data_IF_155316762135
#
_entry.id   IF_155316762135
#
_cell.length_a   1.000
_cell.length_b   1.000
_cell.length_c   1.000
_cell.angle_alpha   90.00
_cell.angle_beta   90.00
_cell.angle_gamma   90.00
#
_symmetry.space_group_name_H-M   'P 1'
#
loop_
_entity.id
_entity.type
_entity.pdbx_description
1 polymer ?
#
# COMPACT_ATOMS: atom_id res chain seq x y z
N UNK A 1 -11.58 5.42 -8.91
CA UNK A 1 -10.77 6.53 -8.62
C UNK A 1 -10.79 7.64 -9.24
N UNK A 2 -10.96 8.59 -8.64
CA UNK A 2 -11.31 10.05 -9.51
C UNK A 2 -9.90 10.45 -9.68
N UNK A 3 -9.74 11.26 -10.96
CA UNK A 3 -8.03 11.43 -11.22
C UNK A 3 -7.89 12.60 -10.48
N UNK A 4 -5.85 12.46 -9.73
CA UNK A 4 -5.69 13.19 -8.68
C UNK A 4 -5.19 14.92 -9.38
N UNK A 5 -5.15 14.81 -10.71
CA UNK A 5 -5.06 16.14 -11.36
C UNK A 5 -5.90 16.76 -12.29
N UNK A 6 -6.35 18.11 -12.37
CA UNK A 6 -7.82 18.79 -13.51
C UNK A 6 -6.81 18.49 -14.66
N UNK A 7 -7.30 17.53 -15.18
CA UNK A 7 -7.05 17.18 -16.67
C UNK A 7 -6.87 15.73 -17.13
N UNK A 8 -6.51 14.92 -16.15
CA UNK A 8 -6.07 13.76 -16.13
C UNK A 8 -7.05 12.49 -16.72
N UNK A 9 -6.87 12.21 -17.65
CA UNK A 9 -7.74 11.48 -18.42
C UNK A 9 -7.30 9.96 -17.59
N UNK A 10 -8.53 9.13 -17.09
CA UNK A 10 -8.44 7.55 -16.39
C UNK A 10 -8.84 7.03 -16.73
N UNK A 11 -8.50 6.27 -17.84
CA UNK A 11 -9.41 5.06 -18.39
C UNK A 11 -10.07 3.99 -17.11
N UNK A 12 -10.93 3.79 -16.98
CA UNK A 12 -11.70 2.53 -16.02
C UNK A 12 -12.05 1.77 -16.84
N UNK A 13 -11.98 0.36 -16.62
CA UNK A 13 -12.73 -0.54 -17.20
C UNK A 13 -13.51 -1.15 -16.44
N UNK A 14 -14.97 -1.59 -16.30
CA UNK A 14 -16.16 -1.78 -15.26
C UNK A 14 -15.60 -3.39 -14.82
N UNK A 15 -15.18 -3.76 -14.75
CA UNK A 15 -15.38 -5.53 -13.88
C UNK A 15 -16.03 -6.02 -12.89
N UNK A 16 -17.40 -5.48 -12.51
CA UNK A 16 -18.08 -5.86 -11.95
C UNK A 16 -18.66 -7.24 -12.28
N UNK A 17 -19.56 -7.51 -13.59
CA UNK A 17 -19.63 -8.77 -13.79
C UNK A 17 -18.71 -9.78 -13.73
N UNK A 18 -17.57 -9.58 -14.57
CA UNK A 18 -16.41 -10.55 -14.79
C UNK A 18 -16.07 -10.41 -13.15
N UNK A 19 -15.98 -9.92 -12.77
CA UNK A 19 -15.42 -10.10 -11.06
C UNK A 19 -16.51 -11.15 -10.24
N UNK A 20 -17.63 -11.06 -10.45
CA UNK A 20 -18.17 -12.35 -9.72
C UNK A 20 -18.05 -13.43 -10.51
N UNK A 21 -17.19 -14.13 -11.13
CA UNK A 21 -17.04 -14.96 -12.06
C UNK A 21 -15.64 -15.43 -11.60
N UNK A 22 -14.60 -14.40 -10.99
CA UNK A 22 -13.22 -14.23 -10.78
C UNK A 22 -13.04 -15.15 -9.41
N UNK A 23 -12.54 -16.42 -9.28
CA UNK A 23 -11.81 -16.90 -8.06
C UNK A 23 -10.77 -16.09 -7.72
N UNK A 24 -10.85 -15.84 -6.15
CA UNK A 24 -10.23 -15.18 -5.92
C UNK A 24 -9.31 -15.91 -5.04
N UNK A 25 -7.86 -15.78 -4.90
CA UNK A 25 -7.11 -16.30 -3.46
C UNK A 25 -6.97 -15.68 -2.37
N UNK A 26 -6.97 -15.83 -1.33
CA UNK A 26 -6.93 -14.93 -0.03
C UNK A 26 -5.20 -15.53 0.18
N UNK A 27 -4.57 -14.20 -0.13
CA UNK A 27 -3.20 -13.58 0.16
C UNK A 27 -3.10 -13.47 2.20
N UNK A 28 -2.66 -13.59 2.61
CA UNK A 28 -2.42 -12.82 3.82
C UNK A 28 -1.58 -11.90 3.44
N UNK A 29 -1.96 -10.01 3.66
CA UNK A 29 -1.10 -9.15 3.60
C UNK A 29 -0.40 -8.97 5.10
N UNK A 30 0.64 -8.86 5.55
CA UNK A 30 1.57 -8.48 6.87
C UNK A 30 0.28 -7.64 7.69
N UNK A 31 0.13 -7.62 8.71
CA UNK A 31 -0.38 -6.84 9.47
C UNK A 31 0.74 -5.87 10.01
N UNK A 32 0.38 -4.77 10.41
CA UNK A 32 1.18 -3.76 11.62
C UNK A 32 2.06 -4.34 12.21
N UNK A 33 1.70 -5.56 13.02
CA UNK A 33 2.14 -6.40 14.14
C UNK A 33 3.35 -6.58 13.85
N UNK A 34 2.91 -7.71 12.62
CA UNK A 34 4.01 -8.22 11.99
C UNK A 34 5.34 -7.87 11.54
N UNK A 35 4.66 -6.32 11.08
CA UNK A 35 5.99 -5.49 10.51
C UNK A 35 6.85 -4.68 11.44
N UNK A 36 6.06 -4.60 12.75
CA UNK A 36 6.60 -4.04 14.21
C UNK A 36 7.81 -4.97 14.83
N UNK A 37 7.25 -6.27 14.60
CA UNK A 37 7.99 -7.44 15.01
C UNK A 37 9.06 -6.98 13.99
N UNK A 38 9.43 -7.18 12.58
CA UNK A 38 10.50 -7.03 12.10
C UNK A 38 10.93 -6.26 12.36
N UNK A 39 10.83 -4.65 12.52
CA UNK A 39 11.56 -3.50 12.38
C UNK A 39 12.06 -3.10 13.70
N UNK A 40 11.96 -4.09 15.01
CA UNK A 40 12.56 -3.95 16.12
C UNK A 40 14.32 -3.19 15.78
N UNK A 41 14.74 -3.83 15.48
CA UNK A 41 16.31 -3.58 15.68
C UNK A 41 17.02 -2.60 14.63
N UNK A 42 16.24 -1.42 13.37
CA UNK A 42 16.20 -1.29 12.56
C UNK A 42 15.92 0.48 12.56
N UNK A 43 17.47 0.91 11.90
CA UNK A 43 17.40 1.76 12.05
C UNK A 43 17.64 3.45 10.38
N UNK A 44 17.63 2.54 9.89
CA UNK A 44 18.20 2.71 7.95
C UNK A 44 17.49 1.97 7.87
N UNK A 45 16.42 2.97 6.33
CA UNK A 45 15.61 2.59 5.74
C UNK A 45 15.70 3.05 4.44
N UNK A 46 14.98 2.43 3.59
CA UNK A 46 14.78 2.73 2.32
C UNK A 46 13.17 2.47 1.81
N UNK A 47 12.58 2.95 0.98
CA UNK A 47 11.40 2.75 0.66
C UNK A 47 11.28 2.81 -0.97
N UNK A 48 11.16 1.60 -1.42
CA UNK A 48 10.75 1.93 -2.88
C UNK A 48 9.45 1.87 -3.51
N UNK A 49 9.12 2.33 -4.41
CA UNK A 49 7.27 2.23 -4.94
C UNK A 49 7.62 2.00 -6.17
N UNK A 50 6.86 0.70 -6.78
CA UNK A 50 6.88 0.26 -7.65
C UNK A 50 5.84 0.96 -8.70
N UNK A 51 6.87 1.06 -9.76
CA UNK A 51 5.74 2.09 -11.21
C UNK A 51 4.57 1.57 -12.08
N UNK A 52 3.77 2.24 -12.11
CA UNK A 52 2.42 1.60 -12.96
C UNK A 52 1.67 0.33 -12.40
N UNK A 53 2.19 -0.13 -10.48
CA UNK A 53 1.29 -1.15 -10.17
C UNK A 53 1.48 -2.31 -11.20
N UNK A 54 -0.20 -3.15 -10.98
CA UNK A 54 -0.49 -4.05 -11.94
C UNK A 54 -0.20 -3.87 -13.08
N UNK A 55 0.15 -2.85 -13.92
CA UNK A 55 0.15 -3.40 -15.10
C UNK A 55 1.80 -3.61 -15.30
N UNK A 56 2.26 -3.96 -14.08
CA UNK A 56 3.71 -4.87 -14.42
C UNK A 56 3.97 -5.81 -14.47
N UNK A 57 2.74 -6.17 -14.43
CA UNK A 57 2.64 -7.98 -14.49
C UNK A 57 1.76 -8.36 -15.58
N UNK A 58 2.01 -9.49 -16.27
CA UNK A 58 1.70 -10.14 -17.56
C UNK A 58 0.49 -11.32 -17.50
N UNK A 59 -0.55 -10.71 -17.79
CA UNK A 59 -1.99 -11.45 -17.63
C UNK A 59 -1.21 -13.46 -18.58
N UNK A 60 -1.72 -14.24 -18.11
CA UNK A 60 -1.49 -15.12 -18.39
C UNK A 60 -2.77 -15.33 -19.74
N UNK A 61 -2.40 -16.03 -20.89
CA UNK A 61 -3.12 -15.75 -22.03
C UNK A 61 -4.53 -16.09 -22.37
N UNK A 62 -4.46 -17.28 -21.38
CA UNK A 62 -6.12 -17.99 -21.30
C UNK A 62 -6.59 -16.93 -20.48
N UNK A 63 -6.59 -16.18 -19.24
CA UNK A 63 -7.62 -15.09 -18.83
C UNK A 63 -7.17 -13.88 -19.42
N UNK A 64 -6.56 -13.23 -20.12
CA UNK A 64 -6.67 -12.30 -20.93
C UNK A 64 -8.58 -11.92 -21.84
N UNK A 65 -9.47 -13.14 -22.10
CA UNK A 65 -10.27 -12.90 -22.17
C UNK A 65 -11.27 -12.43 -21.61
N UNK A 66 -11.26 -12.67 -20.47
CA UNK A 66 -12.35 -12.14 -18.75
C UNK A 66 -12.06 -10.27 -19.50
N UNK A 67 -11.06 -10.12 -19.71
CA UNK A 67 -10.46 -8.38 -19.63
C UNK A 67 -11.23 -7.76 -20.68
N UNK A 68 -11.67 -7.77 -21.53
CA UNK A 68 -12.20 -7.74 -23.05
C UNK A 68 -13.23 -6.25 -22.92
N UNK A 69 -12.93 -5.38 -23.36
CA UNK A 69 -13.88 -3.91 -22.97
C UNK A 69 -14.23 -3.51 -24.76
N UNK A 70 -14.94 -3.32 -24.69
CA UNK A 70 -15.86 -2.33 -25.80
C UNK A 70 -15.30 -1.14 -26.01
N UNK A 71 -15.38 -0.95 -27.07
CA UNK A 71 -14.55 0.82 -27.64
C UNK A 71 -15.38 1.55 -29.26
N UNK A 72 -15.42 2.22 -29.36
CA UNK A 72 -15.79 3.08 -30.33
C UNK A 72 -14.73 2.53 -31.58
N UNK A 73 -13.86 1.98 -31.47
CA UNK A 73 -12.91 1.13 -32.58
C UNK A 73 -12.91 -0.19 -32.40
N UNK A 74 -13.82 -1.17 -31.71
CA UNK A 74 -14.16 -2.18 -31.23
C UNK A 74 -13.50 -2.53 -30.70
N UNK A 75 -13.21 -4.09 -30.01
CA UNK A 75 -13.10 -4.66 -28.85
C UNK A 75 -11.34 -4.62 -28.67
N UNK A 76 -11.50 -4.68 -27.21
CA UNK A 76 -10.01 -4.25 -27.05
C UNK A 76 -10.16 -5.48 -25.88
N UNK A 77 -8.75 -5.61 -25.27
CA UNK A 77 -8.48 -6.61 -24.07
C UNK A 77 -7.33 -6.31 -23.49
N UNK A 78 -6.94 -6.27 -22.07
CA UNK A 78 -5.80 -6.08 -21.33
C UNK A 78 -4.53 -7.52 -21.38
N UNK A 79 -3.72 -7.64 -21.72
CA UNK A 79 -2.34 -8.25 -21.89
C UNK A 79 -1.74 -8.15 -20.43
N UNK A 80 -1.95 -7.19 -19.58
CA UNK A 80 -1.01 -7.00 -18.11
C UNK A 80 -1.93 -6.98 -16.85
N UNK A 81 -1.88 -7.31 -15.96
CA UNK A 81 -2.67 -6.92 -14.54
C UNK A 81 -3.30 -5.63 -15.08
N UNK A 82 -4.49 -5.13 -14.64
CA UNK A 82 -5.71 -4.17 -14.68
C UNK A 82 -6.43 -4.02 -13.66
N UNK A 83 -6.51 -2.74 -12.89
CA UNK A 83 -6.91 -1.80 -12.15
C UNK A 83 -8.27 -2.52 -12.48
N UNK A 84 -8.96 -3.01 -10.89
CA UNK A 84 -10.68 -3.30 -11.03
C UNK A 84 -10.86 -4.53 -11.09
N UNK A 85 -9.94 -5.33 -11.57
CA UNK A 85 -10.03 -6.77 -11.30
C UNK A 85 -10.02 -7.09 -9.84
N UNK A 86 -10.61 -7.86 -9.33
CA UNK A 86 -11.48 -8.42 -7.71
C UNK A 86 -9.61 -8.86 -6.96
N UNK A 87 -9.31 -10.04 -7.92
CA UNK A 87 -7.82 -11.04 -7.30
C UNK A 87 -6.85 -9.90 -7.60
N UNK A 88 -7.09 -8.92 -8.61
CA UNK A 88 -5.18 -7.86 -8.53
C UNK A 88 -4.84 -7.79 -7.46
N UNK A 89 -4.93 -7.33 -6.49
CA UNK A 89 -4.22 -6.98 -5.48
C UNK A 89 -3.45 -8.09 -4.64
N UNK A 90 -4.27 -9.35 -4.55
CA UNK A 90 -3.40 -11.17 -4.12
C UNK A 90 -2.58 -11.11 -4.84
N UNK A 91 -3.06 -11.07 -6.05
CA UNK A 91 -1.86 -12.02 -7.07
C UNK A 91 -0.72 -11.08 -7.54
N UNK A 92 -0.81 -9.46 -7.29
CA UNK A 92 0.54 -8.44 -7.01
C UNK A 92 0.58 -8.60 -5.69
N UNK A 93 1.00 -8.52 -4.73
CA UNK A 93 1.43 -9.04 -3.38
C UNK A 93 2.15 -10.15 -3.11
N UNK A 94 1.39 -11.26 -3.66
CA UNK A 94 2.38 -12.55 -3.82
C UNK A 94 3.69 -12.46 -4.95
N UNK A 95 3.02 -11.96 -5.93
CA UNK A 95 4.60 -11.88 -7.06
C UNK A 95 5.68 -11.25 -6.19
N UNK A 96 4.86 -9.78 -5.35
CA UNK A 96 6.38 -9.23 -5.10
C UNK A 96 7.01 -10.14 -3.54
N UNK A 97 6.24 -10.59 -2.48
CA UNK A 97 6.30 -11.51 -1.68
C UNK A 97 7.50 -12.86 -2.46
N UNK A 98 7.01 -13.02 -3.38
CA UNK A 98 8.41 -14.27 -3.82
C UNK A 98 9.08 -13.58 -4.53
N UNK A 99 9.09 -13.04 -4.99
CA UNK A 99 10.29 -11.69 -5.64
C UNK A 99 11.15 -11.57 -4.33
N UNK A 100 10.92 -11.27 -3.02
CA UNK A 100 11.13 -10.49 -1.65
C UNK A 100 12.20 -12.27 -1.65
N UNK A 101 11.38 -13.08 -1.46
CA UNK A 101 12.27 -14.23 -0.94
C UNK A 101 13.58 -14.79 -0.80
N UNK A 102 14.42 -14.73 0.41
CA UNK A 102 15.60 -14.14 0.44
C UNK A 102 16.42 -13.59 0.50
N UNK A 103 15.75 -12.49 0.65
CA UNK A 103 16.26 -11.00 1.35
C UNK A 103 15.87 -10.76 2.54
N UNK A 104 16.44 -10.41 3.62
CA UNK A 104 16.91 -10.32 4.47
C UNK A 104 16.37 -8.67 4.82
N UNK A 105 15.18 -8.42 5.94
CA UNK A 105 15.39 -7.14 6.03
C UNK A 105 14.54 -6.48 4.70
N UNK A 106 13.73 -7.14 4.18
CA UNK A 106 12.87 -6.33 3.08
C UNK A 106 11.41 -7.13 3.48
N UNK A 107 10.54 -6.16 3.67
CA UNK A 107 9.23 -6.00 3.75
C UNK A 107 8.41 -5.45 2.40
N UNK A 108 7.02 -5.91 2.25
CA UNK A 108 6.45 -5.60 0.58
C UNK A 108 5.06 -5.19 1.40
N UNK A 109 4.74 -4.30 1.23
CA UNK A 109 2.73 -4.08 1.29
C UNK A 109 2.64 -3.81 0.04
N UNK A 110 1.49 -4.33 -0.63
CA UNK A 110 1.33 -3.33 -2.33
C UNK A 110 2.58 -2.60 -3.16
N UNK A 111 2.24 -1.83 -3.53
CA UNK A 111 3.41 -1.02 -4.19
C UNK A 111 4.48 -0.48 -3.79
N UNK A 112 4.57 -0.65 -2.32
CA UNK A 112 5.65 -0.04 -1.79
C UNK A 112 6.67 -1.38 -1.27
N UNK A 113 8.35 -1.58 -0.98
CA UNK A 113 8.90 -2.42 -0.90
C UNK A 113 9.75 -1.31 0.25
N UNK A 114 9.95 -2.20 1.75
CA UNK A 114 10.68 -1.30 2.68
C UNK A 114 11.93 -2.21 2.73
N UNK A 115 13.01 -1.55 2.64
CA UNK A 115 14.51 -2.05 3.13
C UNK A 115 14.96 -1.56 4.30
N UNK A 116 15.18 -2.34 5.07
CA UNK A 116 15.78 -1.76 6.67
C UNK A 116 17.14 -2.50 7.01
N UNK A 117 17.79 -2.10 7.79
CA UNK A 117 18.62 -2.56 8.62
C UNK A 117 19.23 -1.43 10.11
N UNK A 118 20.26 -2.33 11.06
CA UNK A 118 20.42 -1.71 12.18
C UNK A 118 22.21 -0.39 11.74
N UNK A 119 22.23 -1.32 10.44
CA UNK A 119 23.45 -0.38 10.13
C UNK A 119 23.32 0.05 8.35
N UNK A 120 24.21 0.99 8.70
CA UNK A 120 24.46 1.82 6.97
C UNK A 120 24.91 1.09 5.89
N UNK A 121 26.34 -0.11 6.76
CA UNK A 121 26.54 -0.85 5.55
C UNK A 121 25.64 -1.74 5.20
N UNK A 122 25.04 -2.51 5.97
CA UNK A 122 24.25 -3.83 5.84
C UNK A 122 22.73 -3.56 5.36
N UNK A 123 22.22 -1.98 5.17
CA UNK A 123 21.85 -1.05 4.60
C UNK A 123 21.97 -1.58 3.17
N UNK A 124 22.99 -0.48 3.02
CA UNK A 124 23.39 -0.60 1.34
C UNK A 124 23.58 -2.17 0.93
N UNK A 125 24.01 -2.64 1.65
CA UNK A 125 24.15 -4.45 0.60
C UNK A 125 22.51 -4.78 0.41
N UNK A 126 21.51 -5.00 2.02
CA UNK A 126 20.19 -5.75 1.10
C UNK A 126 19.89 -4.61 0.79
N UNK A 127 20.04 -3.30 -0.04
CA UNK A 127 19.65 -2.65 -1.10
C UNK A 127 19.80 -2.99 -2.23
N UNK A 128 21.30 -2.91 -1.92
CA UNK A 128 21.65 -3.31 -3.69
C UNK A 128 21.42 -4.75 -4.09
N UNK A 129 20.97 -5.72 -3.44
CA UNK A 129 20.25 -7.17 -3.35
C UNK A 129 19.25 -7.06 -4.00
N UNK A 130 17.96 -5.70 -3.34
CA UNK A 130 16.98 -6.10 -3.72
C UNK A 130 16.83 -5.27 -4.74
N UNK A 131 17.63 -4.12 -5.39
CA UNK A 131 17.95 -3.51 -6.64
C UNK A 131 17.63 -4.42 -7.97
N UNK A 132 19.13 -5.15 -7.67
CA UNK A 132 19.39 -6.49 -8.55
C UNK A 132 18.35 -7.28 -8.42
N UNK A 133 17.69 -7.56 -8.02
CA UNK A 133 16.38 -8.89 -8.16
C UNK A 133 14.95 -7.75 -8.29
N UNK A 134 14.70 -7.06 -7.99
CA UNK A 134 14.23 -6.03 -8.88
C UNK A 134 14.30 -5.64 -10.55
N UNK A 135 15.44 -5.82 -11.28
CA UNK A 135 16.24 -5.50 -12.31
C UNK A 135 15.78 -6.78 -13.13
N UNK A 136 16.43 -7.93 -12.30
CA UNK A 136 16.25 -9.38 -13.03
C UNK A 136 15.07 -9.36 -13.05
N UNK A 137 13.84 -9.45 -12.43
CA UNK A 137 12.32 -9.94 -12.98
C UNK A 137 11.65 -8.71 -13.87
N UNK A 138 12.71 -7.90 -14.54
CA UNK A 138 11.96 -6.60 -15.37
C UNK A 138 11.23 -5.83 -14.89
N UNK A 139 10.76 -5.97 -13.49
CA UNK A 139 10.14 -5.16 -12.79
C UNK A 139 10.74 -3.34 -12.75
N UNK A 140 9.76 -2.52 -12.52
CA UNK A 140 10.83 -0.90 -12.32
C UNK A 140 9.75 -0.22 -11.62
N UNK A 141 10.61 0.42 -10.72
CA UNK A 141 10.50 1.86 -9.89
C UNK A 141 9.97 3.06 -10.49
N UNK A 142 9.65 3.66 -9.78
CA UNK A 142 9.53 5.21 -9.58
C UNK A 142 9.93 6.01 -9.14
N UNK A 143 11.46 6.19 -9.55
CA UNK A 143 12.35 6.83 -9.20
C UNK A 143 12.42 8.13 -8.11
N UNK A 144 11.19 8.55 -8.29
CA UNK A 144 10.85 10.16 -7.94
C UNK A 144 10.37 9.70 -6.63
N UNK A 145 9.75 8.57 -5.90
CA UNK A 145 8.36 8.49 -4.94
C UNK A 145 9.79 7.39 -4.28
N UNK A 146 10.38 6.83 -4.88
CA UNK A 146 11.38 6.25 -4.19
C UNK A 146 12.31 7.32 -3.02
N UNK A 147 12.31 6.78 -1.86
CA UNK A 147 13.66 7.28 -0.64
C UNK A 147 14.25 6.17 -0.46
N UNK A 148 15.67 6.48 -0.09
CA UNK A 148 16.92 6.63 0.13
C UNK A 148 17.35 6.95 1.51
N UNK A 149 17.98 5.89 2.37
CA UNK A 149 19.06 5.98 3.38
C UNK A 149 18.35 6.94 4.58
N UNK A 150 17.29 6.63 4.97
CA UNK A 150 16.81 7.59 5.48
C UNK A 150 16.74 6.80 7.18
N UNK A 151 16.63 7.96 8.33
CA UNK A 151 16.79 7.57 9.93
C UNK A 151 15.00 7.50 10.47
N UNK A 152 14.13 7.75 9.59
CA UNK A 152 12.92 8.05 9.64
C UNK A 152 11.82 7.69 8.59
N UNK A 153 11.03 7.22 8.18
CA UNK A 153 9.69 6.91 6.91
C UNK A 153 9.04 6.94 7.19
N UNK A 154 8.11 6.82 6.31
CA UNK A 154 6.39 6.72 6.21
C UNK A 154 6.02 5.56 5.06
N UNK A 155 6.04 4.37 6.18
CA UNK A 155 5.44 3.05 5.49
C UNK A 155 4.27 2.95 5.91
N UNK A 156 2.95 2.11 5.31
CA UNK A 156 2.00 1.08 5.59
C UNK A 156 1.31 2.70 6.72
N UNK A 157 0.94 3.68 6.25
CA UNK A 157 0.67 4.32 6.80
C UNK A 157 1.07 4.76 8.31
N UNK A 158 2.14 4.65 8.66
CA UNK A 158 3.13 5.06 9.86
C UNK A 158 4.73 5.38 9.67
N UNK A 159 4.95 6.28 10.78
CA UNK A 159 6.45 6.92 10.28
C UNK A 159 6.77 5.91 11.73
N UNK A 160 8.24 5.12 10.61
CA UNK A 160 9.24 4.40 11.69
C UNK A 160 10.12 5.29 11.92
N UNK A 161 11.06 4.79 12.85
CA UNK A 161 12.42 5.47 13.26
C UNK A 161 12.97 4.38 14.21
N UNK A 162 14.31 4.86 14.88
CA UNK A 162 14.95 4.08 15.94
C UNK A 162 14.15 3.82 17.34
N UNK A 163 13.40 4.99 17.04
CA UNK A 163 12.69 5.01 18.95
C UNK A 163 11.50 3.96 18.17
N UNK A 164 11.33 3.13 17.86
CA UNK A 164 9.92 2.21 16.89
C UNK A 164 9.10 3.13 15.85
N UNK A 165 7.57 3.08 16.30
CA UNK A 165 6.92 3.86 15.85
C UNK A 165 6.03 4.86 16.06
N UNK A 166 5.24 5.78 15.24
CA UNK A 166 4.88 6.91 15.46
C UNK A 166 3.10 6.84 14.76
N UNK A 167 2.68 7.93 15.34
CA UNK A 167 1.55 8.17 13.76
C UNK A 167 1.91 9.38 12.59
N UNK A 168 1.37 8.70 11.15
CA UNK A 168 1.74 9.98 10.15
C UNK A 168 1.31 11.46 11.12
N UNK A 169 2.34 12.37 11.20
CA UNK A 169 2.18 13.75 11.57
C UNK A 169 0.80 15.11 10.71
N UNK A 170 0.98 14.34 9.23
CA UNK A 170 -0.26 14.26 8.40
C UNK A 170 -1.54 13.91 9.14
N UNK A 171 -2.15 13.26 9.41
CA UNK A 171 -2.77 12.39 10.00
C UNK A 171 -3.40 13.04 11.68
N UNK A 172 -2.63 13.14 12.09
CA UNK A 172 -2.44 13.59 13.59
C UNK A 172 -2.56 15.35 13.62
N UNK A 173 -2.64 16.16 12.18
CA UNK A 173 -3.08 17.44 11.88
C UNK A 173 -4.40 17.59 11.48
N UNK A 174 -5.03 16.55 10.46
CA UNK A 174 -6.16 16.39 9.99
C UNK A 174 -6.69 15.80 11.11
N UNK A 175 -6.72 15.22 12.47
CA UNK A 175 -7.57 15.50 13.62
C UNK A 175 -7.67 16.39 14.53
N UNK A 176 -6.54 17.51 14.23
CA UNK A 176 -6.62 18.44 15.15
C UNK A 176 -7.29 19.55 14.42
N UNK A 177 -7.28 19.85 13.11
CA UNK A 177 -7.82 20.96 12.17
C UNK A 177 -8.92 20.38 12.06
N UNK A 178 -10.08 19.19 12.25
CA UNK A 178 -11.15 18.65 12.33
C UNK A 178 -12.00 19.69 12.56
N UNK A 179 -13.18 20.31 12.29
CA UNK A 179 -13.97 20.78 13.18
C UNK A 179 -14.94 20.32 13.75
N UNK A 180 -15.71 20.94 14.59
CA UNK A 180 -16.66 19.99 15.73
C UNK A 180 -17.63 19.25 14.67
N UNK A 181 -17.88 18.23 14.53
CA UNK A 181 -18.72 17.34 14.05
C UNK A 181 -20.31 17.66 14.06
N UNK A 182 -21.74 18.10 13.23
CA UNK A 182 -22.72 18.67 13.62
C UNK A 182 -23.64 17.61 12.95
N UNK A 183 -23.36 16.46 12.13
CA UNK A 183 -24.17 15.41 11.93
C UNK A 183 -23.09 14.21 12.37
N UNK A 184 -24.83 13.12 12.30
CA UNK A 184 -23.99 11.65 12.76
C UNK A 184 -22.98 11.34 11.74
N UNK A 185 -23.14 11.48 10.18
CA UNK A 185 -22.14 11.08 9.60
C UNK A 185 -20.83 11.21 9.99
N UNK A 186 -20.87 12.91 10.33
CA UNK A 186 -19.76 13.58 10.35
C UNK A 186 -18.75 13.03 12.16
N UNK A 187 -19.93 12.90 12.72
CA UNK A 187 -18.95 12.06 14.22
C UNK A 187 -18.56 10.52 13.62
N UNK A 188 -19.09 9.49 13.06
CA UNK A 188 -18.62 8.59 12.01
C UNK A 188 -17.39 8.62 11.32
N UNK A 189 -17.29 9.88 10.53
CA UNK A 189 -16.02 10.03 10.30
C UNK A 189 -14.82 10.07 10.96
N UNK A 190 -15.30 11.39 11.65
CA UNK A 190 -14.46 12.11 12.92
C UNK A 190 -13.61 10.79 13.81
N UNK A 191 -15.03 9.66 13.93
CA UNK A 191 -14.13 8.76 14.88
C UNK A 191 -13.52 7.35 14.39
N UNK A 192 -13.78 7.81 12.78
CA UNK A 192 -12.82 6.37 11.89
C UNK A 192 -10.91 7.78 11.91
N UNK A 193 -11.12 8.91 11.70
CA UNK A 193 -9.52 9.58 11.95
C UNK A 193 -9.06 9.11 13.26
N UNK A 194 -9.92 9.09 14.22
CA UNK A 194 -9.27 9.16 15.68
C UNK A 194 -8.98 7.55 16.12
N UNK A 195 -9.48 7.06 15.13
CA UNK A 195 -9.31 5.22 15.34
C UNK A 195 -7.98 4.99 14.79
N UNK A 196 -7.56 5.41 13.67
CA UNK A 196 -6.40 5.47 13.10
C UNK A 196 -5.00 5.90 13.96
N UNK A 197 -4.93 6.74 14.80
CA UNK A 197 -4.35 6.89 15.64
C UNK A 197 -4.82 5.82 17.41
N UNK A 198 -5.46 5.16 17.18
CA UNK A 198 -5.54 4.57 18.89
C UNK A 198 -4.66 3.78 19.50
N UNK A 199 -3.95 2.99 18.54
CA UNK A 199 -2.78 2.74 19.25
C UNK A 199 -1.85 3.38 19.61
N UNK A 200 -1.83 4.35 19.66
CA UNK A 200 -0.67 5.61 20.20
C UNK A 200 -2.07 6.36 21.42
N UNK A 201 -2.77 6.12 21.47
CA UNK A 201 -3.74 6.77 22.21
C UNK A 201 -4.69 5.96 23.99
N UNK A 202 -4.08 5.99 24.99
CA UNK A 202 -4.05 5.46 26.14
C UNK A 202 -5.56 5.20 26.50
N UNK A 203 -6.50 4.16 26.56
CA UNK A 203 -8.39 4.61 27.12
C UNK A 203 -8.73 5.30 26.08
N UNK A 204 -8.47 5.05 24.42
CA UNK A 204 -8.82 5.88 23.38
C UNK A 204 -10.74 5.20 23.36
N UNK A 205 -11.17 3.86 24.20
CA UNK A 205 -12.21 3.43 24.31
C UNK A 205 -13.30 4.48 25.05
N UNK A 206 -12.66 4.71 26.18
CA UNK A 206 -13.42 5.56 27.40
C UNK A 206 -13.34 7.26 26.53
N UNK A 207 -12.33 7.32 26.29
CA UNK A 207 -12.31 9.06 25.65
C UNK A 207 -13.32 9.17 24.89
N UNK A 208 -13.96 8.12 23.80
CA UNK A 208 -14.79 8.66 22.68
C UNK A 208 -16.05 7.95 22.86
N UNK A 209 -16.52 7.67 24.31
CA UNK A 209 -17.50 7.12 24.51
C UNK A 209 -18.83 8.62 24.50
N UNK A 210 -18.26 9.30 24.51
CA UNK A 210 -19.59 10.41 24.51
C UNK A 210 -19.93 10.44 23.11
N UNK A 211 -19.02 10.16 22.00
CA UNK A 211 -19.30 10.63 20.94
C UNK A 211 -20.06 9.62 20.02
N UNK A 212 -19.68 8.12 20.30
CA UNK A 212 -20.47 7.54 19.98
C UNK A 212 -21.58 6.65 20.66
N UNK A 213 -21.90 7.52 21.97
CA UNK A 213 -23.11 7.74 22.00
C UNK A 213 -24.47 8.69 21.49
N UNK A 214 -23.88 9.30 20.45
CA UNK A 214 -24.57 10.31 19.41
C UNK A 214 -24.80 9.46 18.22
N UNK A 215 -23.75 8.14 18.07
CA UNK A 215 -24.49 7.67 16.48
C UNK A 215 -25.45 6.58 16.12
#
# INVERSE_FOLDING_TARGET
>A
RKPKQPGEVRICVDMHLPNAAIKRERHLTPTIDDILGELSDSRWFSKLDLRSGYHQLVLAQESRYITTFSTHVGLRRYKRLSFGISSAAEVFQNVIQELLVGLPGTINVSDDILVHAPTVAEHNARLQKVLQRIQDSGLTLHRQKCEFLRDRIQFFGYMFSENGVAPDPAKVNDIKDASPPTTVTEVRSFLGMVNYCGRFIKDLSNLTQPLRNLL
#
